data_IF_898430484382
#
_entry.id   IF_898430484382
#
_cell.length_a   1.000
_cell.length_b   1.000
_cell.length_c   1.000
_cell.angle_alpha   90.00
_cell.angle_beta   90.00
_cell.angle_gamma   90.00
#
_symmetry.space_group_name_H-M   'P 1'
#
loop_
_entity.id
_entity.type
_entity.pdbx_description
1 polymer ?
#
# COMPACT_ATOMS: atom_id res chain seq x y z
N UNK A 1 9.58 16.60 20.20
CA UNK A 1 10.71 16.05 20.03
C UNK A 1 9.75 14.40 19.38
N UNK A 2 10.09 14.15 18.10
CA UNK A 2 10.18 12.53 17.86
C UNK A 2 10.53 11.26 18.93
N UNK A 3 9.45 10.36 19.13
CA UNK A 3 10.05 9.50 19.71
C UNK A 3 9.99 8.12 19.47
N UNK A 4 11.26 7.65 19.59
CA UNK A 4 11.02 6.19 19.52
C UNK A 4 10.05 5.31 20.25
N UNK A 5 8.78 4.38 19.86
CA UNK A 5 7.83 3.52 20.08
C UNK A 5 8.09 2.56 19.77
N UNK A 6 7.57 1.43 20.74
CA UNK A 6 7.63 -0.18 20.29
C UNK A 6 6.01 0.34 19.64
N UNK A 7 5.14 -0.56 19.11
CA UNK A 7 3.89 -0.46 18.89
C UNK A 7 3.04 -2.29 19.60
N UNK A 8 1.73 -1.99 20.17
CA UNK A 8 1.25 -3.33 20.07
C UNK A 8 1.59 -4.69 19.38
N UNK A 9 1.56 -4.55 18.15
CA UNK A 9 2.32 -5.16 17.19
C UNK A 9 3.74 -6.02 17.33
N UNK A 10 4.30 -5.58 18.53
CA UNK A 10 6.01 -5.18 18.25
C UNK A 10 7.02 -4.60 17.64
N UNK A 11 6.16 -3.77 16.61
CA UNK A 11 7.09 -3.15 15.19
C UNK A 11 7.81 -2.05 16.10
N UNK A 12 8.79 -1.63 15.71
CA UNK A 12 9.47 -0.33 15.91
C UNK A 12 8.85 0.97 15.23
N UNK A 13 8.49 2.34 15.55
CA UNK A 13 8.55 3.14 15.21
C UNK A 13 8.28 4.63 15.23
N UNK A 14 8.81 5.62 14.55
CA UNK A 14 9.41 7.32 15.28
C UNK A 14 7.89 8.26 14.61
N UNK A 15 7.74 8.54 16.26
CA UNK A 15 6.63 9.12 15.90
C UNK A 15 6.80 10.79 16.44
N UNK A 16 6.04 11.39 15.71
CA UNK A 16 5.72 13.37 16.00
C UNK A 16 5.21 12.86 17.28
N UNK A 17 4.40 14.55 16.90
CA UNK A 17 4.13 15.15 18.07
C UNK A 17 2.33 15.51 18.28
N UNK A 18 2.12 14.59 17.09
CA UNK A 18 0.66 14.18 16.43
C UNK A 18 0.02 13.24 16.90
N UNK A 19 1.13 11.80 17.48
CA UNK A 19 0.46 10.62 17.72
C UNK A 19 1.12 9.94 16.20
N UNK A 20 0.85 8.38 16.54
CA UNK A 20 0.28 7.53 15.64
C UNK A 20 1.42 6.20 15.43
N UNK A 21 1.55 5.47 14.75
CA UNK A 21 1.87 4.22 14.95
C UNK A 21 3.64 4.24 14.65
N UNK A 22 3.74 5.84 13.72
CA UNK A 22 5.15 5.94 13.88
C UNK A 22 5.66 5.37 12.79
N UNK A 23 4.79 4.89 11.47
CA UNK A 23 5.47 4.38 10.13
C UNK A 23 7.15 5.12 9.74
N UNK A 24 7.85 4.74 9.23
CA UNK A 24 9.01 5.40 8.56
C UNK A 24 9.52 4.69 7.34
N UNK A 25 9.16 3.18 6.85
CA UNK A 25 9.48 3.06 5.51
C UNK A 25 8.68 3.06 4.31
N UNK A 26 8.83 4.31 3.72
CA UNK A 26 8.06 4.82 2.53
C UNK A 26 7.97 3.57 0.98
N UNK A 27 7.64 2.70 1.03
CA UNK A 27 7.68 1.92 -0.41
C UNK A 27 6.39 3.01 -1.22
N UNK A 28 6.90 3.33 -2.62
CA UNK A 28 6.14 4.02 -3.33
C UNK A 28 6.29 3.13 -4.52
N UNK A 29 5.17 3.16 -5.70
CA UNK A 29 4.80 3.00 -7.17
C UNK A 29 4.23 4.21 -7.52
N UNK A 30 5.00 5.09 -8.38
CA UNK A 30 4.36 5.71 -9.41
C UNK A 30 3.92 4.92 -10.55
N UNK A 31 2.74 5.42 -10.35
CA UNK A 31 1.80 4.03 -11.80
C UNK A 31 1.27 5.24 -12.98
N UNK A 32 1.38 4.81 -14.02
CA UNK A 32 1.01 5.40 -15.30
C UNK A 32 -0.33 4.35 -15.81
N UNK A 33 -0.40 4.88 -16.93
CA UNK A 33 -1.52 4.47 -17.67
C UNK A 33 -1.47 2.61 -18.38
N UNK A 34 0.03 2.47 -18.08
CA UNK A 34 -0.12 1.28 -18.60
C UNK A 34 0.96 0.35 -17.30
N UNK A 35 0.94 0.79 -16.19
CA UNK A 35 1.34 0.04 -15.25
C UNK A 35 0.32 -1.14 -14.88
N UNK A 36 0.74 -2.17 -15.43
CA UNK A 36 -0.03 -3.37 -15.28
C UNK A 36 0.60 -4.15 -13.46
N UNK A 37 -0.07 -5.53 -13.19
CA UNK A 37 -0.02 -5.90 -11.83
C UNK A 37 1.47 -6.18 -11.98
N UNK A 38 2.02 -5.58 -10.63
CA UNK A 38 3.35 -5.45 -10.16
C UNK A 38 4.07 -5.74 -8.83
N UNK A 39 5.08 -5.68 -8.33
CA UNK A 39 5.73 -5.91 -7.05
C UNK A 39 6.11 -4.35 -6.84
N UNK A 40 5.49 -3.62 -5.78
CA UNK A 40 5.92 -2.53 -5.21
C UNK A 40 7.06 -2.37 -4.34
N UNK A 41 7.53 -3.44 -3.22
CA UNK A 41 8.63 -4.07 -2.30
C UNK A 41 8.12 -5.47 -1.96
N UNK A 42 9.49 -6.01 -1.65
CA UNK A 42 10.10 -7.40 -1.14
C UNK A 42 10.54 -7.23 -0.03
N UNK A 43 10.02 -7.73 1.20
CA UNK A 43 10.72 -7.88 2.46
C UNK A 43 11.65 -8.45 2.36
N UNK A 44 12.58 -7.85 2.93
CA UNK A 44 13.85 -8.51 3.22
C UNK A 44 14.33 -9.00 4.84
N UNK A 45 13.11 -8.57 5.75
CA UNK A 45 12.72 -9.24 7.19
C UNK A 45 11.40 -9.10 7.57
N UNK A 46 10.95 -9.56 8.07
CA UNK A 46 9.46 -9.12 8.72
C UNK A 46 9.04 -7.69 8.86
N UNK A 47 7.69 -7.09 8.37
CA UNK A 47 7.51 -5.82 8.73
C UNK A 47 5.86 -5.69 8.73
N UNK A 48 5.82 -4.89 9.51
CA UNK A 48 4.10 -4.58 9.01
C UNK A 48 3.48 -3.29 8.81
N UNK A 49 2.66 -3.49 7.93
CA UNK A 49 1.98 -2.72 7.20
C UNK A 49 1.13 -1.30 7.95
N UNK A 50 1.66 -0.15 7.79
CA UNK A 50 0.96 1.04 8.72
C UNK A 50 -0.04 2.36 8.07
N UNK A 51 0.40 2.29 6.93
CA UNK A 51 -0.67 2.87 6.23
C UNK A 51 -0.29 2.39 4.76
N UNK A 52 -2.00 2.94 4.17
CA UNK A 52 -1.81 3.27 1.94
C UNK A 52 -2.37 4.22 1.85
N UNK A 53 -1.60 4.87 1.02
CA UNK A 53 -1.95 6.67 0.58
C UNK A 53 -1.56 6.69 -0.50
N UNK A 54 -2.96 6.92 -2.03
CA UNK A 54 -2.11 7.09 -2.53
C UNK A 54 -2.46 8.82 -3.29
N UNK A 55 -2.06 8.99 -4.47
CA UNK A 55 -2.97 10.20 -5.10
C UNK A 55 -3.42 10.06 -6.54
N UNK A 56 -4.02 10.90 -6.77
CA UNK A 56 -4.41 10.84 -8.29
C UNK A 56 -4.24 12.41 -9.27
N UNK A 57 -3.04 11.92 -10.58
CA UNK A 57 -2.57 13.12 -10.63
C UNK A 57 -3.51 13.18 -12.02
N UNK A 58 -3.61 12.52 -13.06
CA UNK A 58 -4.69 12.05 -13.68
C UNK A 58 -5.46 11.21 -13.74
N UNK A 59 -6.68 11.68 -13.40
CA UNK A 59 -7.71 10.23 -13.99
C UNK A 59 -8.11 9.49 -14.77
N UNK A 60 -8.03 7.92 -14.55
CA UNK A 60 -8.34 7.36 -15.83
C UNK A 60 -9.53 7.43 -16.54
N UNK A 61 -9.49 7.20 -17.91
CA UNK A 61 -10.69 7.77 -18.67
C UNK A 61 -11.40 6.58 -19.04
N UNK A 62 -11.03 4.85 -18.92
CA UNK A 62 -11.36 3.61 -19.64
C UNK A 62 -12.60 3.36 -18.49
N UNK A 63 -13.57 3.98 -17.93
CA UNK A 63 -14.30 3.64 -16.75
C UNK A 63 -13.83 2.79 -15.57
N UNK A 64 -14.51 2.39 -15.08
CA UNK A 64 -14.24 2.39 -13.43
C UNK A 64 -13.48 1.06 -13.58
N UNK A 65 -11.84 2.02 -13.06
CA UNK A 65 -11.09 1.19 -12.30
C UNK A 65 -9.90 1.55 -11.45
N UNK A 66 -9.58 0.40 -10.63
CA UNK A 66 -9.06 0.57 -9.09
C UNK A 66 -7.59 -0.29 -9.07
N UNK A 67 -7.35 -0.26 -8.07
CA UNK A 67 -6.06 -0.70 -7.84
C UNK A 67 -6.17 -1.23 -6.29
N UNK A 68 -6.03 -2.67 -6.11
CA UNK A 68 -5.72 -3.59 -4.91
C UNK A 68 -4.33 -3.88 -4.74
N UNK A 69 -4.11 -3.31 -3.28
CA UNK A 69 -2.52 -3.67 -2.75
C UNK A 69 -2.64 -4.65 -2.20
N UNK A 70 -2.27 -5.87 -2.28
CA UNK A 70 -1.80 -7.16 -1.87
C UNK A 70 -0.40 -7.42 -1.21
N UNK A 71 -0.40 -8.57 -0.06
CA UNK A 71 0.77 -9.05 0.47
C UNK A 71 0.36 -10.39 -0.73
N UNK A 72 1.57 -10.91 -1.03
CA UNK A 72 1.90 -11.72 -1.89
C UNK A 72 3.16 -12.49 -1.96
N UNK A 73 2.95 -13.78 -1.11
CA UNK A 73 3.96 -14.59 -0.97
C UNK A 73 4.75 -15.06 -2.30
N UNK A 74 6.11 -15.38 -2.14
CA UNK A 74 6.92 -15.86 -2.93
C UNK A 74 6.62 -16.84 -3.80
N UNK A 75 6.57 -17.13 -5.21
CA UNK A 75 6.05 -18.22 -6.50
C UNK A 75 4.33 -17.89 -6.29
N UNK A 76 3.29 -16.99 -5.59
CA UNK A 76 2.30 -16.71 -5.85
C UNK A 76 1.60 -15.80 -6.88
N UNK A 77 0.68 -15.90 -7.38
CA UNK A 77 0.11 -14.96 -8.50
C UNK A 77 -0.22 -13.78 -7.68
N UNK A 78 -0.12 -12.43 -8.26
CA UNK A 78 -0.22 -11.34 -7.44
C UNK A 78 -2.07 -11.41 -6.55
N UNK A 79 -2.88 -11.64 -7.72
CA UNK A 79 -4.62 -11.48 -7.81
C UNK A 79 -5.12 -12.42 -6.76
N UNK A 80 -3.68 -13.37 -6.62
CA UNK A 80 -4.14 -14.23 -5.42
C UNK A 80 -3.85 -14.36 -4.16
N UNK A 81 -2.91 -12.81 -3.93
CA UNK A 81 -2.38 -12.47 -2.42
C UNK A 81 -3.81 -11.87 -1.97
N UNK A 82 -3.42 -11.61 -0.42
CA UNK A 82 -4.14 -11.27 0.61
C UNK A 82 -4.23 -9.81 0.11
N UNK A 83 -5.69 -9.23 0.35
CA UNK A 83 -5.61 -7.20 0.13
C UNK A 83 -5.06 -7.21 1.50
N UNK A 84 -4.70 -6.12 1.49
CA UNK A 84 -4.06 -4.95 2.72
C UNK A 84 -5.07 -3.80 2.96
N UNK A 85 -6.24 -3.92 3.08
CA UNK A 85 -6.89 -2.87 3.11
C UNK A 85 -8.49 -3.17 2.78
N UNK A 86 -9.62 -3.04 2.82
CA UNK A 86 -11.21 -3.07 2.81
C UNK A 86 -11.52 -2.50 1.78
N UNK A 87 -10.76 -1.18 1.47
CA UNK A 87 -11.72 -0.14 0.52
C UNK A 87 -10.80 -1.15 -0.94
N UNK A 88 -10.87 0.01 -2.17
CA UNK A 88 -9.67 -0.21 -3.29
C UNK A 88 -9.55 1.18 -3.01
N UNK A 89 -8.43 1.53 -4.30
CA UNK A 89 -7.81 2.53 -4.38
C UNK A 89 -8.45 3.42 -6.08
N UNK A 90 -9.33 4.12 -6.23
CA UNK A 90 -9.90 4.90 -7.09
C UNK A 90 -8.74 5.31 -8.64
N UNK A 91 -8.57 4.56 -9.14
CA UNK A 91 -7.60 5.28 -10.05
C UNK A 91 -8.55 6.05 -11.05
N UNK A 92 -9.90 6.28 -10.80
CA UNK A 92 -10.73 7.64 -11.74
C UNK A 92 -11.30 8.16 -10.22
N UNK A 93 -10.60 8.47 -9.74
CA UNK A 93 -11.39 9.19 -8.76
C UNK A 93 -10.64 10.79 -8.92
N UNK A 94 -11.06 11.61 -8.02
CA UNK A 94 -10.68 12.84 -8.10
C UNK A 94 -9.28 13.48 -8.30
N UNK A 95 -9.20 13.58 -9.06
CA UNK A 95 -7.61 14.72 -9.19
C UNK A 95 -7.15 15.29 -8.54
N UNK A 96 -5.82 15.81 -7.94
CA UNK A 96 -5.20 15.95 -6.91
C UNK A 96 -5.59 15.25 -5.59
N UNK A 97 -6.38 14.73 -5.36
CA UNK A 97 -6.57 14.37 -3.72
C UNK A 97 -6.26 13.37 -3.30
N UNK A 98 -5.85 12.92 -2.32
CA UNK A 98 -5.52 11.99 -1.81
C UNK A 98 -6.59 10.75 -1.48
N UNK A 99 -6.01 9.53 -1.63
CA UNK A 99 -7.28 8.44 -0.80
C UNK A 99 -6.47 7.71 0.22
N UNK A 100 -6.86 7.69 1.44
CA UNK A 100 -6.55 7.09 2.73
C UNK A 100 -7.11 5.74 2.43
N UNK A 101 -6.81 4.62 2.20
CA UNK A 101 -6.89 3.22 2.31
C UNK A 101 -7.66 2.91 3.91
N UNK A 102 -8.43 2.05 3.70
CA UNK A 102 -8.72 1.67 5.71
C UNK A 102 -7.91 0.23 5.35
N UNK A 103 -7.13 -0.14 6.57
CA UNK A 103 -5.80 -1.15 6.36
C UNK A 103 -7.44 -2.31 6.78
N UNK A 104 -6.88 -3.60 6.23
CA UNK A 104 -7.11 -4.86 7.26
C UNK A 104 -7.78 -4.77 8.42
N UNK A 105 -8.67 -5.29 9.04
CA UNK A 105 -8.13 -5.43 10.53
C UNK A 105 -7.96 -6.61 11.43
N UNK A 106 -7.48 -7.64 10.05
CA UNK A 106 -6.39 -8.69 10.35
C UNK A 106 -5.24 -8.29 10.77
N UNK A 107 -4.74 -8.44 11.78
CA UNK A 107 -3.01 -8.29 11.67
C UNK A 107 -2.04 -9.30 11.00
N UNK A 108 -2.64 -10.67 10.87
CA UNK A 108 -1.79 -11.45 10.09
C UNK A 108 -2.04 -10.70 8.92
N UNK A 109 -3.21 -9.98 8.18
CA UNK A 109 -2.88 -9.83 6.50
C UNK A 109 -1.56 -8.65 6.46
N UNK A 110 -1.32 -7.63 7.55
CA UNK A 110 -0.64 -6.51 7.58
C UNK A 110 0.88 -7.27 8.00
N UNK A 111 1.20 -8.03 8.64
CA UNK A 111 2.34 -8.86 8.70
C UNK A 111 3.04 -9.10 7.35
N UNK A 112 4.13 -8.72 7.19
CA UNK A 112 4.93 -9.44 5.78
C UNK A 112 6.16 -10.39 6.68
N UNK A 113 5.99 -11.79 6.29
CA UNK A 113 7.32 -12.69 6.04
C UNK A 113 8.42 -11.90 5.33
N UNK A 114 9.83 -12.20 5.78
CA UNK A 114 10.95 -11.97 4.84
C UNK A 114 10.77 -13.13 3.62
N UNK A 115 10.65 -12.36 2.39
CA UNK A 115 10.26 -13.04 0.96
C UNK A 115 8.95 -12.49 0.17
N UNK A 116 8.27 -11.96 1.51
CA UNK A 116 6.55 -11.19 0.91
C UNK A 116 7.15 -9.99 0.58
N UNK A 117 6.30 -9.74 -0.79
CA UNK A 117 5.86 -8.87 -1.50
C UNK A 117 4.45 -8.04 -1.41
N UNK A 118 4.73 -6.70 -1.45
CA UNK A 118 3.24 -5.77 -1.45
C UNK A 118 3.57 -5.31 -2.58
N UNK A 119 2.22 -5.81 -3.68
CA UNK A 119 2.04 -5.90 -4.62
C UNK A 119 0.69 -4.46 -5.35
N UNK A 120 0.62 -4.22 -6.42
CA UNK A 120 -0.05 -3.36 -6.76
C UNK A 120 -1.04 -4.30 -8.03
N UNK A 121 -2.37 -4.69 -7.82
CA UNK A 121 -3.15 -5.66 -8.81
C UNK A 121 -4.17 -4.50 -9.64
N UNK A 122 -3.72 -4.67 -10.46
CA UNK A 122 -5.05 -3.58 -11.36
C UNK A 122 -6.46 -4.04 -11.78
N UNK A 123 -7.43 -3.89 -11.83
CA UNK A 123 -8.62 -4.00 -12.03
C UNK A 123 -9.30 -3.56 -13.04
N UNK A 124 -9.97 -3.24 -14.15
CA UNK A 124 -10.44 -2.88 -15.03
C UNK A 124 -9.03 -2.07 -15.74
N UNK A 125 -9.17 -1.10 -17.09
CA UNK A 125 -8.84 -0.23 -18.18
C UNK A 125 -8.45 1.06 -17.46
N UNK A 126 -6.93 1.57 -17.39
CA UNK A 126 -6.43 2.35 -16.54
C UNK A 126 -6.31 3.95 -17.70
N UNK A 127 -6.22 3.61 -19.02
CA UNK A 127 -6.19 4.50 -20.31
C UNK A 127 -5.40 5.76 -20.09
N UNK A 128 -5.78 6.60 -19.31
CA UNK A 128 -4.89 7.87 -18.63
C UNK A 128 -4.58 7.79 -17.35
N UNK A 129 -5.03 7.02 -16.06
CA UNK A 129 -4.77 6.96 -14.97
C UNK A 129 -3.12 7.29 -14.78
N UNK A 130 -2.70 8.98 -13.95
CA UNK A 130 -1.49 8.38 -13.61
C UNK A 130 -1.46 8.89 -12.10
N UNK A 131 -0.32 8.54 -11.34
CA UNK A 131 -0.55 8.93 -9.81
C UNK A 131 0.49 8.32 -9.17
N UNK A 132 0.74 8.16 -7.65
CA UNK A 132 1.23 7.49 -6.90
C UNK A 132 0.56 7.23 -5.78
N UNK A 133 1.20 5.58 -5.53
CA UNK A 133 0.72 4.82 -4.02
C UNK A 133 1.98 4.39 -3.46
N UNK A 134 1.77 4.75 -2.01
CA UNK A 134 3.07 4.29 -1.10
C UNK A 134 2.44 3.56 0.23
N UNK A 135 3.26 2.77 0.60
CA UNK A 135 2.49 2.00 1.54
C UNK A 135 3.74 2.35 2.54
N UNK A 136 3.16 2.59 3.90
CA UNK A 136 4.45 3.23 5.03
C UNK A 136 4.29 1.53 5.88
N UNK A 137 5.73 1.00 5.83
CA UNK A 137 6.11 -0.14 6.59
C UNK A 137 6.39 0.50 8.01
N UNK A 138 6.33 -0.30 9.14
CA UNK A 138 7.72 -0.84 10.48
C UNK A 138 8.40 -1.78 9.74
N UNK A 139 9.22 -2.24 10.79
CA UNK A 139 10.38 -3.37 11.24
C UNK A 139 9.57 -4.37 12.19
N UNK A 140 9.05 -5.31 11.86
CA UNK A 140 8.43 -5.88 13.06
C UNK A 140 9.69 -6.81 13.85
#
# INVERSE_FOLDING_TARGET
MPMIRQNADSSLGIEGKDGGEGGFIPATLPYIATTVDCTIFTAGRPYVVKAIRGRVDVAGTGGACTATIRKVASGTAITSGTALHTDSFNLVGTVNTQQALTLSTAASDLLLAAGDSICYDLTGTATSAVGTISVTLNPA
#
